data_IF_680550800641
#
_entry.id   IF_680550800641
#
_cell.length_a   1.000
_cell.length_b   1.000
_cell.length_c   1.000
_cell.angle_alpha   90.00
_cell.angle_beta   90.00
_cell.angle_gamma   90.00
#
_symmetry.space_group_name_H-M   'P 1'
#
loop_
_entity.id
_entity.type
_entity.pdbx_description
1 polymer ?
#
# COMPACT_ATOMS: atom_id res chain seq x y z
N UNK A 1 -25.06 22.44 2.24
CA UNK A 1 -24.28 20.72 2.18
C UNK A 1 -22.79 21.44 2.98
N UNK A 2 -22.44 22.15 3.06
CA UNK A 2 -21.00 22.04 4.11
C UNK A 2 -20.94 22.37 5.39
N UNK A 3 -22.08 22.61 6.02
CA UNK A 3 -21.96 23.16 7.41
C UNK A 3 -21.64 21.77 8.14
N UNK A 4 -21.01 21.85 8.87
CA UNK A 4 -20.43 20.62 9.28
C UNK A 4 -19.59 19.17 8.93
N UNK A 5 -18.72 19.75 7.82
CA UNK A 5 -18.00 18.75 7.25
C UNK A 5 -16.64 18.68 7.88
N UNK A 6 -16.07 19.69 8.60
CA UNK A 6 -14.83 19.54 8.85
C UNK A 6 -14.85 19.19 10.74
N UNK A 7 -15.89 19.01 11.31
CA UNK A 7 -16.53 18.39 12.69
C UNK A 7 -16.78 16.54 12.18
N UNK A 8 -17.20 16.43 11.17
CA UNK A 8 -17.40 15.35 10.65
C UNK A 8 -15.95 14.57 10.47
N UNK A 9 -15.49 15.58 9.54
CA UNK A 9 -13.62 14.73 9.48
C UNK A 9 -12.76 14.33 10.54
N UNK A 10 -12.60 15.83 11.48
CA UNK A 10 -12.55 15.65 12.89
C UNK A 10 -12.83 14.46 13.85
N UNK A 11 -13.90 14.19 13.79
CA UNK A 11 -14.80 12.99 14.78
C UNK A 11 -14.39 11.57 13.41
N UNK A 12 -14.06 11.70 12.74
CA UNK A 12 -13.72 10.59 11.70
C UNK A 12 -12.24 10.33 12.36
N UNK A 13 -10.96 11.08 12.37
CA UNK A 13 -9.63 11.20 13.00
C UNK A 13 -9.73 11.07 14.01
N UNK A 14 -10.25 11.33 14.97
CA UNK A 14 -10.48 11.17 16.59
C UNK A 14 -10.91 9.02 17.12
N UNK A 15 -11.46 8.66 16.00
CA UNK A 15 -11.45 7.44 16.15
C UNK A 15 -10.03 6.53 15.86
N UNK A 16 -9.03 7.15 15.08
CA UNK A 16 -7.91 6.96 15.73
C UNK A 16 -6.68 7.09 16.10
N UNK A 17 -7.20 8.28 16.68
CA UNK A 17 -6.10 8.91 18.18
C UNK A 17 -5.26 8.03 18.83
N UNK A 18 -5.93 6.82 19.08
CA UNK A 18 -5.28 5.85 20.03
C UNK A 18 -3.73 5.23 19.63
N UNK A 19 -3.78 5.44 18.11
CA UNK A 19 -2.54 4.81 17.44
C UNK A 19 -1.33 6.56 17.37
N UNK A 20 -1.86 7.31 17.96
CA UNK A 20 -1.20 8.39 17.92
C UNK A 20 -0.06 8.72 19.54
N UNK A 21 -1.04 7.85 20.07
CA UNK A 21 -0.60 7.94 21.70
C UNK A 21 0.25 7.24 21.84
N UNK A 22 1.63 7.65 23.19
CA UNK A 22 2.57 6.69 23.63
C UNK A 22 1.85 7.06 25.28
N UNK A 23 2.91 6.16 25.85
CA UNK A 23 2.59 5.80 27.32
C UNK A 23 2.68 7.75 28.51
N UNK A 24 3.99 8.22 27.46
CA UNK A 24 4.71 9.25 28.23
C UNK A 24 4.33 10.48 27.09
N UNK A 25 3.99 10.62 25.56
CA UNK A 25 4.01 11.85 24.79
C UNK A 25 2.80 11.03 23.77
N UNK A 26 1.87 12.14 23.25
CA UNK A 26 1.30 12.25 22.00
C UNK A 26 1.58 12.76 20.80
N UNK A 27 1.27 12.48 20.13
CA UNK A 27 1.04 13.06 18.60
C UNK A 27 -0.22 13.14 17.70
N UNK A 28 -1.08 13.31 18.58
CA UNK A 28 -2.76 12.65 17.89
C UNK A 28 -3.14 14.18 17.26
N UNK A 29 -2.92 15.32 18.10
CA UNK A 29 -3.34 16.93 17.59
C UNK A 29 -2.73 17.07 16.37
N UNK A 30 -0.77 16.66 16.08
CA UNK A 30 -0.38 17.01 14.88
C UNK A 30 -0.90 16.16 14.10
N UNK A 31 -1.14 14.88 14.16
CA UNK A 31 -1.58 14.12 13.06
C UNK A 31 -2.95 14.37 12.55
N UNK A 32 -4.16 14.71 13.31
CA UNK A 32 -5.27 15.72 13.24
C UNK A 32 -5.23 16.78 12.05
N UNK A 33 -4.13 17.97 12.63
CA UNK A 33 -3.81 19.11 12.12
C UNK A 33 -3.74 18.63 10.27
N UNK A 34 -2.09 17.20 10.45
CA UNK A 34 -1.74 17.05 9.07
C UNK A 34 -2.76 16.81 8.13
N UNK A 35 -3.93 16.13 8.53
CA UNK A 35 -4.98 15.54 7.71
C UNK A 35 -5.99 17.25 7.54
N UNK A 36 -6.03 17.72 8.43
CA UNK A 36 -6.79 18.80 8.11
C UNK A 36 -5.54 19.73 6.51
N UNK A 37 -4.21 19.64 7.11
CA UNK A 37 -3.57 20.42 6.15
C UNK A 37 -3.38 19.92 4.53
N UNK A 38 -3.66 18.34 4.75
CA UNK A 38 -3.60 17.59 3.62
C UNK A 38 -5.22 17.81 3.00
N UNK A 39 -5.88 18.80 3.54
CA UNK A 39 -7.13 18.93 2.71
C UNK A 39 -7.14 20.26 2.30
N UNK A 40 -6.86 21.48 3.03
CA UNK A 40 -6.85 22.71 3.17
C UNK A 40 -6.09 23.42 1.85
N UNK A 41 -4.69 22.79 2.42
CA UNK A 41 -3.61 23.56 1.57
C UNK A 41 -3.53 22.73 -0.16
N UNK A 42 -3.11 23.66 -1.15
CA UNK A 42 -3.13 23.78 -2.42
C UNK A 42 -1.77 22.62 -2.45
N UNK A 43 -1.13 23.13 -1.82
CA UNK A 43 0.71 22.65 -1.92
C UNK A 43 0.88 21.38 -0.91
N UNK A 44 1.26 20.41 -0.75
CA UNK A 44 0.74 19.80 0.44
C UNK A 44 2.42 19.46 1.08
N UNK A 45 3.34 20.66 1.00
CA UNK A 45 4.08 20.61 2.49
C UNK A 45 3.49 21.43 3.74
N UNK A 46 4.50 21.25 4.58
CA UNK A 46 3.96 21.37 5.78
C UNK A 46 3.91 22.92 6.24
N UNK A 47 5.28 23.60 5.85
CA UNK A 47 4.93 25.03 5.70
C UNK A 47 3.95 25.22 5.47
N UNK A 48 2.91 25.22 3.85
CA UNK A 48 1.55 25.82 4.24
C UNK A 48 0.71 25.32 4.54
N UNK A 49 0.85 24.00 5.59
CA UNK A 49 -0.33 23.56 6.59
C UNK A 49 -0.41 24.33 7.33
N UNK A 50 0.66 24.95 8.11
CA UNK A 50 0.63 25.62 9.16
C UNK A 50 0.38 26.74 8.48
N UNK A 51 0.40 27.60 7.50
CA UNK A 51 -0.56 28.53 7.52
C UNK A 51 -1.82 28.62 7.07
N UNK A 52 -2.53 27.89 7.17
CA UNK A 52 -3.79 27.12 6.64
C UNK A 52 -4.84 26.25 8.18
N UNK A 53 -3.48 25.87 8.83
CA UNK A 53 -4.42 25.18 10.04
C UNK A 53 -4.12 25.63 11.16
N UNK A 54 -5.10 26.26 12.15
CA UNK A 54 -5.00 26.66 13.54
C UNK A 54 -4.25 25.80 14.10
N UNK A 55 -3.06 26.53 14.72
CA UNK A 55 -2.19 26.47 16.00
C UNK A 55 -1.02 25.48 15.12
N UNK A 56 -1.14 25.02 14.11
CA UNK A 56 -0.33 24.01 13.36
C UNK A 56 0.94 24.36 13.39
N UNK A 57 2.18 24.16 13.64
CA UNK A 57 3.05 24.07 13.28
C UNK A 57 4.52 22.95 12.88
N UNK A 58 4.83 23.66 11.33
CA UNK A 58 5.68 22.80 10.62
C UNK A 58 6.71 21.63 10.91
N UNK A 59 7.20 22.03 11.93
CA UNK A 59 8.30 21.14 12.41
C UNK A 59 8.08 20.32 13.92
N UNK A 60 6.26 20.63 14.17
CA UNK A 60 5.84 19.48 15.04
C UNK A 60 5.23 18.66 13.91
N UNK A 61 4.40 18.84 12.42
CA UNK A 61 4.34 18.02 11.95
C UNK A 61 5.02 17.21 11.55
N UNK A 62 6.58 17.61 11.33
CA UNK A 62 7.40 17.33 10.26
C UNK A 62 7.57 15.80 11.73
N UNK A 63 8.05 16.19 12.67
CA UNK A 63 8.74 14.98 14.10
C UNK A 63 7.57 14.44 14.15
N UNK A 64 5.84 14.78 13.97
CA UNK A 64 4.92 13.43 13.99
C UNK A 64 5.24 12.51 12.84
N UNK A 65 6.15 12.48 11.60
CA UNK A 65 6.33 11.77 10.33
C UNK A 65 7.50 11.46 10.49
N UNK A 66 7.95 11.75 11.14
CA UNK A 66 9.82 11.19 10.95
C UNK A 66 10.36 10.64 11.85
N UNK A 67 10.25 11.22 13.40
CA UNK A 67 10.88 10.80 15.03
C UNK A 67 9.63 10.14 15.65
N UNK A 68 8.71 9.94 15.13
CA UNK A 68 7.60 9.86 16.69
C UNK A 68 6.58 8.55 16.15
N UNK A 69 7.12 7.49 17.63
CA UNK A 69 6.49 6.06 17.47
C UNK A 69 5.69 5.40 17.06
N UNK A 70 4.70 6.32 16.44
CA UNK A 70 2.99 5.76 16.09
C UNK A 70 3.07 4.65 15.00
N UNK A 71 2.43 3.75 15.12
CA UNK A 71 2.72 2.43 14.14
C UNK A 71 1.67 3.15 13.03
N UNK A 72 2.19 2.91 11.75
CA UNK A 72 1.01 3.31 10.82
C UNK A 72 0.45 1.66 10.15
N UNK A 73 1.42 0.69 10.66
CA UNK A 73 0.54 -0.75 10.27
C UNK A 73 -1.07 -0.58 11.11
N UNK A 74 -0.94 0.14 12.59
CA UNK A 74 -1.96 -0.08 13.20
C UNK A 74 -3.27 0.38 12.87
N UNK A 75 -2.80 2.20 12.01
CA UNK A 75 -3.72 2.88 11.43
C UNK A 75 -4.18 1.82 10.39
N UNK A 76 -3.62 1.37 9.47
CA UNK A 76 -4.05 0.75 7.95
C UNK A 76 -4.96 -0.73 8.37
N UNK A 77 -4.62 -1.43 9.62
CA UNK A 77 -5.12 -1.88 10.06
C UNK A 77 -6.71 -1.76 10.59
N UNK A 78 -6.71 -0.34 11.36
CA UNK A 78 -8.22 0.29 11.61
C UNK A 78 -8.80 0.71 10.46
N UNK A 79 -7.59 0.93 9.54
CA UNK A 79 -8.56 1.48 8.12
C UNK A 79 -9.37 0.40 7.51
N UNK A 80 -8.41 -0.94 7.14
CA UNK A 80 -9.16 -2.01 6.57
C UNK A 80 -10.48 -2.77 7.22
N UNK A 81 -10.11 -2.88 8.94
CA UNK A 81 -11.13 -3.09 9.35
C UNK A 81 -12.79 -2.46 9.22
N UNK A 82 -12.37 -1.01 9.33
CA UNK A 82 -13.74 0.00 9.51
C UNK A 82 -14.34 -0.26 8.46
N UNK A 83 -13.40 -0.34 6.81
CA UNK A 83 -13.68 -0.20 5.67
C UNK A 83 -14.56 -1.67 5.44
N UNK A 84 -13.95 -2.57 5.70
CA UNK A 84 -14.55 -4.24 5.58
C UNK A 84 -16.17 -3.88 6.39
N UNK A 85 -16.08 -3.22 7.40
CA UNK A 85 -17.61 -2.92 8.20
C UNK A 85 -18.72 -2.22 7.47
N UNK A 86 -17.99 -1.63 6.98
CA UNK A 86 -18.99 -0.33 6.19
C UNK A 86 -19.77 -1.13 4.52
N UNK A 87 -18.29 -1.59 4.00
CA UNK A 87 -18.21 -2.01 2.39
C UNK A 87 -19.18 -3.52 2.97
N UNK A 88 -19.32 -4.55 4.40
CA UNK A 88 -19.61 -5.64 4.14
C UNK A 88 -18.65 -6.91 3.54
N UNK A 89 -19.39 -7.89 3.60
CA UNK A 89 -18.98 -9.15 3.20
C UNK A 89 -19.44 -9.68 2.30
N UNK A 90 -20.15 -9.77 1.15
CA UNK A 90 -20.94 -10.46 0.06
C UNK A 90 -20.26 -10.60 -1.37
N UNK A 91 -21.01 -11.32 -2.46
CA UNK A 91 -20.30 -11.87 -3.41
C UNK A 91 -19.89 -10.70 -4.07
N UNK A 92 -20.47 -9.36 -3.75
CA UNK A 92 -19.86 -7.90 -5.26
C UNK A 92 -18.99 -7.64 -4.19
N UNK A 93 -18.10 -7.89 -2.90
CA UNK A 93 -17.20 -7.59 -2.46
C UNK A 93 -15.83 -8.02 -3.05
N UNK A 94 -14.55 -7.23 -2.75
CA UNK A 94 -13.94 -7.60 -3.57
C UNK A 94 -12.24 -6.88 -3.07
N UNK A 95 -11.31 -7.63 -3.49
CA UNK A 95 -10.06 -6.99 -2.64
C UNK A 95 -9.62 -7.06 -4.16
N UNK A 96 -8.91 -5.63 -4.89
CA UNK A 96 -8.28 -5.25 -5.68
C UNK A 96 -6.84 -4.86 -5.82
N UNK A 97 -6.00 -5.71 -6.35
CA UNK A 97 -4.76 -5.08 -6.07
C UNK A 97 -3.85 -5.01 -7.70
N UNK A 98 -3.11 -3.77 -6.87
CA UNK A 98 -3.11 -3.10 -7.73
C UNK A 98 -0.95 -2.05 -7.65
N UNK A 99 -0.94 -1.99 -8.59
CA UNK A 99 1.04 -0.82 -8.42
C UNK A 99 0.45 0.38 -8.72
N UNK A 100 0.87 1.45 -7.87
CA UNK A 100 1.15 3.02 -8.80
C UNK A 100 2.54 3.49 -8.38
N UNK A 101 2.88 4.08 -9.45
CA UNK A 101 4.19 4.69 -9.68
C UNK A 101 4.09 6.41 -9.41
N UNK A 102 4.92 7.36 -8.63
CA UNK A 102 5.38 8.28 -8.40
C UNK A 102 6.67 8.58 -8.39
N UNK A 103 6.29 9.45 -10.37
CA UNK A 103 7.57 10.44 -10.21
C UNK A 103 8.30 10.82 -8.97
N UNK A 104 9.70 10.70 -9.50
CA UNK A 104 10.76 11.36 -8.85
C UNK A 104 11.82 12.03 -9.88
N UNK A 105 12.51 13.41 -9.16
CA UNK A 105 13.19 13.81 -9.97
C UNK A 105 15.02 13.87 -9.24
N UNK A 106 14.79 12.98 -7.91
CA UNK A 106 15.96 12.41 -7.13
C UNK A 106 16.28 11.49 -7.07
N UNK A 107 17.57 11.07 -5.86
CA UNK A 107 18.04 9.80 -5.94
C UNK A 107 17.91 9.67 -4.11
N UNK A 108 16.99 10.25 -3.71
CA UNK A 108 16.94 10.20 -2.10
C UNK A 108 15.49 9.73 -1.31
N UNK A 109 14.68 9.71 -2.13
CA UNK A 109 13.37 9.08 -1.90
C UNK A 109 13.38 7.86 -1.63
N UNK A 110 12.53 7.19 -0.76
CA UNK A 110 12.94 5.87 -0.23
C UNK A 110 12.23 5.03 -1.27
N UNK A 111 13.25 3.99 -1.78
CA UNK A 111 12.70 3.05 -3.06
C UNK A 111 12.61 3.84 -4.41
N UNK A 112 13.09 4.87 -4.47
CA UNK A 112 13.33 5.70 -5.86
C UNK A 112 14.54 4.74 -6.64
N UNK A 113 14.19 4.38 -8.01
CA UNK A 113 15.05 3.69 -8.55
C UNK A 113 14.50 4.17 -10.39
N UNK A 114 15.64 3.67 -11.35
CA UNK A 114 14.65 3.68 -12.76
C UNK A 114 14.14 2.38 -12.62
N UNK A 115 12.29 2.57 -13.08
CA UNK A 115 11.54 1.37 -13.26
C UNK A 115 10.63 1.72 -13.75
N UNK A 116 9.71 0.89 -14.33
CA UNK A 116 8.11 1.10 -15.36
C UNK A 116 7.40 2.25 -14.18
N UNK A 117 7.16 3.29 -14.81
CA UNK A 117 6.30 3.91 -13.90
C UNK A 117 5.04 3.90 -14.77
N UNK A 118 3.95 3.50 -13.71
CA UNK A 118 2.41 3.31 -14.62
C UNK A 118 2.11 4.93 -14.73
N UNK A 119 2.15 5.89 -13.74
CA UNK A 119 1.50 7.37 -14.42
C UNK A 119 2.63 7.93 -15.39
N UNK A 120 3.55 7.43 -16.06
CA UNK A 120 4.39 7.96 -17.21
C UNK A 120 4.17 6.88 -18.30
N UNK A 121 3.84 5.84 -18.29
CA UNK A 121 3.72 5.00 -19.28
C UNK A 121 5.33 4.66 -19.76
N UNK A 122 6.04 4.74 -18.95
CA UNK A 122 7.62 4.63 -18.99
C UNK A 122 8.55 4.19 -17.86
N UNK A 123 10.06 3.96 -18.71
CA UNK A 123 10.64 3.50 -17.57
C UNK A 123 11.65 4.82 -17.24
N UNK A 124 11.26 5.14 -15.96
CA UNK A 124 12.00 6.85 -15.58
C UNK A 124 12.08 6.39 -13.97
N UNK A 125 12.85 7.48 -13.29
CA UNK A 125 12.45 7.78 -11.96
C UNK A 125 11.67 7.81 -11.45
N UNK A 126 11.16 6.77 -10.69
CA UNK A 126 9.79 6.53 -9.93
C UNK A 126 10.33 6.10 -8.21
N UNK A 127 8.90 6.09 -7.37
CA UNK A 127 8.92 5.20 -6.16
C UNK A 127 7.93 4.29 -6.46
N UNK A 128 7.49 3.17 -6.37
CA UNK A 128 6.41 2.73 -6.63
C UNK A 128 5.72 1.85 -5.44
N UNK A 129 4.54 1.93 -5.28
CA UNK A 129 3.57 1.32 -4.20
C UNK A 129 2.65 0.50 -4.28
N UNK A 130 2.37 -0.68 -3.77
CA UNK A 130 1.50 -2.07 -4.36
C UNK A 130 0.04 -1.67 -3.56
N UNK A 131 -0.74 -1.51 -4.09
CA UNK A 131 -1.97 -0.90 -2.72
C UNK A 131 -2.96 -2.02 -2.99
N UNK A 132 -3.77 -2.12 -1.80
CA UNK A 132 -5.06 -2.91 -1.91
C UNK A 132 -6.03 -2.54 -1.58
N UNK A 133 -6.99 -2.28 -2.30
CA UNK A 133 -8.30 -1.81 -2.43
C UNK A 133 -9.46 -2.76 -2.59
N UNK A 134 -10.14 -2.67 -1.35
CA UNK A 134 -11.59 -3.33 -0.84
C UNK A 134 -12.46 -2.22 -2.09
N UNK A 135 -13.50 -3.38 -2.48
CA UNK A 135 -14.81 -2.09 -3.31
C UNK A 135 -15.82 -3.40 -3.20
N UNK A 136 -17.09 -2.30 -3.15
CA UNK A 136 -18.45 -3.36 -3.38
C UNK A 136 -19.48 -2.51 -4.39
N UNK A 137 -19.59 -2.58 -5.82
CA UNK A 137 -20.31 -1.89 -6.33
C UNK A 137 -19.59 -0.63 -6.64
N UNK A 138 -19.93 0.50 -6.83
CA UNK A 138 -19.49 1.82 -6.75
C UNK A 138 -18.73 2.41 -5.78
N UNK A 139 -18.29 1.74 -4.15
CA UNK A 139 -17.44 2.00 -3.26
C UNK A 139 -16.37 1.41 -3.42
N UNK A 140 -15.57 2.22 -2.88
CA UNK A 140 -14.21 1.75 -2.91
C UNK A 140 -13.16 2.66 -2.00
N UNK A 141 -12.14 1.85 -1.61
CA UNK A 141 -11.77 2.35 -0.54
C UNK A 141 -10.20 1.83 -0.48
N UNK A 142 -9.02 2.23 -0.11
CA UNK A 142 -7.58 1.55 -0.15
C UNK A 142 -7.64 0.89 1.39
N UNK A 143 -7.11 0.11 1.49
CA UNK A 143 -7.33 -0.73 3.15
C UNK A 143 -5.79 -1.22 3.21
N UNK A 144 -4.61 -1.59 2.28
CA UNK A 144 -3.26 -1.50 2.66
C UNK A 144 -2.45 -0.77 1.56
N UNK A 145 -0.94 -0.54 1.77
CA UNK A 145 0.09 0.24 0.95
C UNK A 145 0.91 -0.89 1.35
N UNK A 146 2.05 -0.70 0.35
CA UNK A 146 3.22 -1.13 0.68
C UNK A 146 4.24 -0.92 -0.19
N UNK A 147 5.33 0.05 0.17
CA UNK A 147 6.22 0.48 -0.61
C UNK A 147 7.17 -0.58 -1.25
N UNK A 148 7.48 -0.84 -2.61
CA UNK A 148 8.23 -1.58 -3.71
C UNK A 148 9.90 -1.11 -3.11
N UNK A 149 10.76 -2.29 -2.70
CA UNK A 149 11.89 -1.11 -2.27
C UNK A 149 12.88 -2.34 -3.64
N UNK A 150 13.52 -1.44 -4.55
CA UNK A 150 14.09 -2.44 -5.70
C UNK A 150 15.65 -3.01 -5.19
N UNK A 151 16.27 -4.30 -5.96
CA UNK A 151 17.56 -4.73 -4.98
C UNK A 151 18.60 -3.15 -5.04
N UNK A 152 18.45 -2.09 -6.03
CA UNK A 152 19.21 -1.41 -6.26
C UNK A 152 19.21 -0.76 -4.59
N UNK A 153 18.27 -0.64 -3.51
CA UNK A 153 18.02 -0.07 -2.50
C UNK A 153 18.59 -1.40 -1.28
N UNK A 154 18.01 -2.73 -1.18
CA UNK A 154 18.44 -3.81 -0.37
C UNK A 154 19.94 -3.97 -0.52
N UNK A 155 20.25 -3.98 -1.60
CA UNK A 155 21.98 -4.59 -2.04
C UNK A 155 22.80 -3.17 -1.66
N UNK A 156 22.22 -2.03 -1.37
CA UNK A 156 23.32 -0.79 -0.48
C UNK A 156 22.71 -0.85 0.81
N UNK A 157 23.46 -0.95 1.45
CA UNK A 157 22.85 -0.74 2.92
C UNK A 157 23.29 0.64 3.85
N UNK A 158 23.94 1.60 3.09
CA UNK A 158 24.52 2.71 3.62
C UNK A 158 23.27 3.20 2.93
N UNK A 159 23.19 3.63 1.68
CA UNK A 159 21.69 4.27 1.32
C UNK A 159 20.75 3.70 2.15
N UNK A 160 20.44 2.64 2.28
CA UNK A 160 19.17 2.20 3.46
C UNK A 160 19.50 2.97 4.75
N UNK A 161 20.77 2.73 5.32
CA UNK A 161 20.67 3.47 6.66
C UNK A 161 20.82 4.97 6.45
N UNK A 162 21.09 5.98 5.59
CA UNK A 162 20.91 7.23 5.07
C UNK A 162 19.23 7.79 4.97
N UNK A 163 18.48 6.73 4.24
CA UNK A 163 17.13 7.27 4.51
C UNK A 163 16.36 6.68 5.86
N UNK A 164 16.58 5.96 6.43
CA UNK A 164 16.31 5.85 7.99
C UNK A 164 15.21 4.25 7.47
N UNK A 165 15.39 3.58 6.27
CA UNK A 165 14.75 2.21 6.46
C UNK A 165 15.39 1.18 7.70
N UNK A 166 14.15 0.97 8.39
CA UNK A 166 14.20 -0.03 9.37
C UNK A 166 14.80 -1.45 8.58
N UNK A 167 16.22 -2.10 9.45
CA UNK A 167 16.77 -3.54 9.02
C UNK A 167 16.05 -4.57 8.47
N UNK A 168 14.63 -5.15 9.24
CA UNK A 168 13.75 -6.13 8.69
C UNK A 168 12.57 -5.81 7.59
N UNK A 169 12.84 -4.28 6.84
CA UNK A 169 12.25 -4.03 5.70
C UNK A 169 13.35 -3.96 4.42
N UNK A 170 14.50 -4.36 4.92
CA UNK A 170 15.78 -4.38 4.02
C UNK A 170 15.65 -5.11 2.68
N UNK A 171 15.04 -6.23 3.20
CA UNK A 171 15.24 -7.58 2.46
C UNK A 171 14.13 -7.55 1.00
N UNK A 172 14.62 -7.81 0.30
CA UNK A 172 14.12 -7.79 -1.15
C UNK A 172 13.11 -8.84 -1.44
N UNK A 173 12.09 -8.26 -1.85
CA UNK A 173 10.63 -8.55 -2.10
C UNK A 173 9.95 -8.85 -3.57
N UNK A 174 9.78 -9.24 -3.99
CA UNK A 174 8.66 -9.34 -5.37
C UNK A 174 7.76 -8.75 -5.34
N UNK A 175 7.15 -7.54 -6.17
CA UNK A 175 5.60 -7.20 -6.11
C UNK A 175 4.70 -7.94 -5.85
N UNK A 176 4.86 -9.15 -6.35
CA UNK A 176 4.06 -10.25 -6.23
C UNK A 176 3.83 -10.78 -4.63
N UNK A 177 4.64 -10.92 -4.54
CA UNK A 177 5.06 -11.31 -2.88
C UNK A 177 4.24 -10.56 -1.98
N UNK A 178 4.63 -9.15 -2.04
CA UNK A 178 4.12 -8.21 -1.22
C UNK A 178 2.61 -8.04 -1.59
N UNK A 179 2.00 -8.41 -2.66
CA UNK A 179 0.38 -8.38 -3.01
C UNK A 179 -0.07 -9.83 -2.27
N UNK A 180 0.84 -10.70 -2.20
CA UNK A 180 0.54 -12.13 -1.87
C UNK A 180 0.50 -11.70 0.19
N UNK A 181 1.18 -11.59 0.97
CA UNK A 181 1.40 -11.24 1.60
C UNK A 181 0.46 -10.02 2.11
N UNK A 182 -0.54 -8.91 1.42
CA UNK A 182 -1.11 -8.34 1.62
C UNK A 182 -3.03 -9.15 1.76
N UNK A 183 -2.72 -9.52 0.52
CA UNK A 183 -4.24 -11.00 0.66
C UNK A 183 -4.36 -11.72 2.15
N UNK A 184 -3.17 -11.96 2.30
CA UNK A 184 -2.96 -12.41 3.47
C UNK A 184 -3.21 -12.07 4.79
N UNK A 185 -2.74 -10.94 4.98
CA UNK A 185 -2.70 -10.10 6.30
C UNK A 185 -4.32 -9.47 6.17
N UNK A 186 -5.10 -9.50 5.17
CA UNK A 186 -6.09 -8.83 5.03
C UNK A 186 -7.09 -10.38 5.47
N UNK A 187 -6.87 -11.85 5.13
CA UNK A 187 -7.31 -12.76 6.10
C UNK A 187 -7.81 -12.56 7.27
N UNK A 188 -6.31 -12.70 7.58
CA UNK A 188 -5.95 -12.73 9.36
C UNK A 188 -6.56 -11.63 9.77
N UNK A 189 -6.65 -10.42 9.11
CA UNK A 189 -7.20 -9.75 10.01
C UNK A 189 -9.03 -9.67 10.18
N UNK A 190 -9.45 -10.60 8.96
CA UNK A 190 -11.13 -10.99 8.89
C UNK A 190 -11.79 -10.15 8.12
N UNK A 191 -10.74 -9.19 6.94
CA UNK A 191 -11.38 -8.61 5.88
C UNK A 191 -12.44 -9.39 5.41
N UNK A 192 -13.57 -9.12 4.73
CA UNK A 192 -14.84 -9.45 4.80
C UNK A 192 -14.50 -9.37 2.60
N UNK A 193 -14.10 -10.02 1.57
CA UNK A 193 -14.04 -10.18 0.42
C UNK A 193 -14.03 -11.79 -0.35
N UNK A 194 -14.97 -11.54 -1.42
CA UNK A 194 -15.29 -12.91 -1.83
C UNK A 194 -14.43 -13.16 -2.82
N UNK A 195 -13.87 -12.52 -3.50
CA UNK A 195 -12.33 -12.89 -4.56
C UNK A 195 -11.41 -11.62 -4.69
N UNK A 196 -10.47 -12.04 -5.42
CA UNK A 196 -9.73 -10.85 -5.39
C UNK A 196 -9.29 -10.49 -6.98
N UNK A 197 -9.27 -9.60 -7.18
CA UNK A 197 -8.75 -8.94 -8.81
C UNK A 197 -7.53 -8.31 -9.06
N UNK A 198 -6.62 -8.73 -10.43
CA UNK A 198 -5.57 -7.68 -10.39
C UNK A 198 -5.41 -7.94 -11.81
N UNK A 199 -4.40 -7.12 -12.13
CA UNK A 199 -4.26 -6.66 -13.60
C UNK A 199 -3.48 -7.59 -14.33
N UNK A 200 -2.58 -7.67 -15.61
CA UNK A 200 -1.96 -8.57 -16.21
C UNK A 200 -0.51 -8.77 -15.52
N UNK A 201 -0.06 -8.19 -15.15
CA UNK A 201 1.29 -8.05 -14.42
C UNK A 201 1.63 -9.06 -13.07
N UNK A 202 0.39 -9.09 -12.28
CA UNK A 202 -0.11 -10.29 -11.33
C UNK A 202 -0.48 -11.80 -11.85
N UNK A 203 -1.33 -11.60 -12.79
CA UNK A 203 -1.87 -12.29 -13.48
C UNK A 203 -1.16 -13.00 -14.37
N UNK A 204 -0.05 -12.38 -15.17
CA UNK A 204 1.24 -13.55 -15.33
C UNK A 204 2.08 -14.53 -14.36
N UNK A 205 2.24 -13.79 -12.88
CA UNK A 205 2.70 -14.35 -11.73
C UNK A 205 2.15 -15.58 -11.75
N UNK A 206 3.03 -17.27 -11.89
CA UNK A 206 2.25 -18.64 -12.02
C UNK A 206 2.68 -18.77 -10.59
N UNK A 207 3.15 -18.03 -9.63
CA UNK A 207 3.73 -18.33 -8.45
C UNK A 207 3.02 -18.03 -6.94
N UNK A 208 2.28 -16.71 -7.91
CA UNK A 208 1.19 -15.87 -6.91
C UNK A 208 -0.05 -16.89 -6.94
N UNK A 209 -0.29 -17.04 -8.42
CA UNK A 209 -1.47 -17.94 -8.45
C UNK A 209 -2.11 -19.28 -8.01
N UNK A 210 -1.02 -19.81 -8.37
CA UNK A 210 -0.93 -21.15 -7.27
C UNK A 210 -0.86 -20.72 -5.77
N UNK A 211 -0.26 -20.15 -5.31
CA UNK A 211 -0.17 -19.34 -4.10
C UNK A 211 -1.51 -19.43 -3.44
N UNK A 212 -2.56 -18.49 -4.33
CA UNK A 212 -3.58 -18.29 -3.98
C UNK A 212 -4.79 -19.46 -3.90
N UNK A 213 -4.39 -20.25 -5.06
CA UNK A 213 -5.32 -21.55 -5.28
C UNK A 213 -5.00 -22.19 -3.78
N UNK A 214 -3.46 -22.44 -3.63
CA UNK A 214 -3.21 -23.01 -2.37
C UNK A 214 -4.12 -22.79 -0.55
N UNK A 215 -4.34 -21.30 -1.02
CA UNK A 215 -4.63 -20.99 0.18
C UNK A 215 -6.08 -20.64 0.25
N UNK A 216 -6.72 -21.18 -1.34
CA UNK A 216 -8.47 -21.48 -1.16
C UNK A 216 -9.15 -20.19 -1.94
N UNK A 217 -8.33 -19.64 -1.79
CA UNK A 217 -8.47 -18.09 -2.71
C UNK A 217 -9.90 -18.16 -3.74
N UNK A 218 -10.77 -17.15 -4.03
CA UNK A 218 -10.84 -17.24 -5.43
C UNK A 218 -10.69 -15.81 -6.30
N UNK A 219 -10.05 -15.99 -7.19
CA UNK A 219 -9.71 -14.43 -8.11
C UNK A 219 -9.74 -14.58 -9.24
N UNK A 220 -9.72 -13.52 -9.83
CA UNK A 220 -9.10 -12.90 -11.18
C UNK A 220 -8.67 -12.24 -11.59
N UNK A 221 -7.90 -12.71 -12.87
CA UNK A 221 -6.77 -11.84 -13.26
C UNK A 221 -6.81 -11.56 -14.57
N UNK A 222 -6.05 -10.73 -15.19
CA UNK A 222 -6.08 -10.56 -16.44
C UNK A 222 -4.88 -11.31 -16.96
N UNK A 223 -4.67 -11.91 -17.84
CA UNK A 223 -3.74 -13.04 -18.36
C UNK A 223 -3.18 -11.85 -20.00
N UNK A 224 -1.82 -11.91 -20.41
CA UNK A 224 -1.38 -11.21 -21.34
C UNK A 224 -1.86 -12.20 -22.76
N UNK A 225 -2.34 -11.84 -23.79
CA UNK A 225 -3.31 -12.38 -25.07
C UNK A 225 -2.31 -13.25 -25.56
N UNK A 226 -1.22 -13.31 -24.70
CA UNK A 226 -0.40 -14.54 -25.87
C UNK A 226 0.09 -15.65 -25.01
N UNK A 227 -0.56 -15.43 -23.92
CA UNK A 227 -0.13 -16.46 -22.33
C UNK A 227 -0.97 -17.46 -22.76
N UNK A 228 0.30 -18.39 -23.34
CA UNK A 228 0.12 -20.16 -23.91
C UNK A 228 -0.81 -20.78 -22.31
N UNK A 229 -1.94 -21.09 -22.63
CA UNK A 229 -2.57 -22.18 -21.83
C UNK A 229 -2.64 -23.95 -21.82
N UNK A 230 -2.76 -24.68 -21.21
CA UNK A 230 -3.25 -26.44 -21.38
C UNK A 230 -4.66 -26.25 -21.08
N UNK A 231 -5.51 -26.61 -22.13
CA UNK A 231 -6.80 -27.33 -21.60
C UNK A 231 -7.10 -28.35 -21.40
N UNK A 232 -6.22 -29.10 -20.80
CA UNK A 232 -6.04 -30.39 -20.05
C UNK A 232 -4.59 -30.60 -19.63
N UNK A 233 -4.48 -31.52 -18.63
CA UNK A 233 -3.42 -31.23 -17.73
C UNK A 233 -2.50 -31.80 -18.99
N UNK A 234 -1.61 -31.08 -19.01
CA UNK A 234 -0.35 -32.02 -20.16
C UNK A 234 0.67 -32.77 -19.87
N UNK A 235 0.32 -33.25 -18.42
CA UNK A 235 1.46 -34.29 -17.91
C UNK A 235 3.31 -34.09 -18.05
N UNK A 236 3.37 -32.68 -17.99
CA UNK A 236 4.97 -32.13 -17.83
C UNK A 236 6.09 -33.24 -17.54
N UNK A 237 6.60 -33.94 -18.55
CA UNK A 237 8.21 -34.78 -18.33
C UNK A 237 9.34 -33.82 -17.86
N UNK A 238 9.04 -33.90 -16.87
CA UNK A 238 11.22 -33.22 -16.60
C UNK A 238 12.03 -34.38 -17.07
N UNK A 239 12.65 -33.45 -18.53
CA UNK A 239 13.82 -33.08 -19.31
C UNK A 239 15.15 -34.19 -18.99
N UNK A 240 15.66 -35.31 -19.55
CA UNK A 240 16.83 -35.73 -18.44
C UNK A 240 17.70 -34.87 -18.53
N UNK A 241 18.47 -35.04 -17.08
CA UNK A 241 19.83 -33.82 -16.85
C UNK A 241 20.66 -33.36 -18.13
N UNK A 242 20.53 -32.42 -18.73
CA UNK A 242 21.84 -32.50 -20.06
C UNK A 242 22.83 -32.71 -19.63
N UNK A 243 24.00 -33.22 -19.57
CA UNK A 243 25.04 -33.59 -19.49
C UNK A 243 26.18 -32.47 -20.46
N UNK A 244 26.70 -31.97 -19.60
CA UNK A 244 27.81 -30.98 -20.61
C UNK A 244 28.63 -30.55 -19.54
#
# INVERSE_FOLDING_TARGET
MLAGMGRRLLAFCGRFGGHFRQRTRTVETAAQQYVQGLIQTETKNMERMEEVVPEADHQVLQHMLSESAWSERAVLDQVAQEASQRLGNDEDTSLTIDESGFPKKGRHSVGVARQWCGQLGKVDHCQVGVFAALSRGLDVTLIDARLFLPKTWTDDDRRCQAAGIPKAQRRFQRKADLALAMIRHARQQRIGFAWVGFDGFYGSDPGLLRALDADGERFVGDVHKDQHIYLADPEPVVPPPTTS
#
